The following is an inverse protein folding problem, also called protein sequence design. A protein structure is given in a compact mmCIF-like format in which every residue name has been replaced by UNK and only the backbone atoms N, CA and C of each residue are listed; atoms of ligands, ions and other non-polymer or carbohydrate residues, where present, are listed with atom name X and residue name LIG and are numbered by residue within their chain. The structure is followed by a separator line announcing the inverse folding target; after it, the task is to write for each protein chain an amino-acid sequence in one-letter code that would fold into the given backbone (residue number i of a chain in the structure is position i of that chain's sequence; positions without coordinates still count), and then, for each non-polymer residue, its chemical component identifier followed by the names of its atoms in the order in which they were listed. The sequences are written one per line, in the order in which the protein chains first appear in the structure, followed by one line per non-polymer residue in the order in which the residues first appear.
data_IF_811878666131
#
_entry.id   IF_811878666131
#
_cell.length_a   1.000
_cell.length_b   1.000
_cell.length_c   1.000
_cell.angle_alpha   90.00
_cell.angle_beta   90.00
_cell.angle_gamma   90.00
#
_symmetry.space_group_name_H-M   'P 1'
#
loop_
_entity.id
_entity.type
_entity.pdbx_description
1 polymer ?
#
# COMPACT_ATOMS: atom_id res chain seq x y z
N UNK A 1 -4.46 36.79 9.06
CA UNK A 1 -5.09 35.96 6.92
C UNK A 1 -5.33 34.75 7.22
N UNK A 2 -6.81 34.73 7.70
CA UNK A 2 -7.49 33.52 7.84
C UNK A 2 -8.75 34.39 6.80
N UNK A 3 -9.29 33.48 5.95
CA UNK A 3 -10.57 33.65 4.49
C UNK A 3 -9.88 34.83 3.59
N UNK A 4 -9.68 34.03 2.28
CA UNK A 4 -9.69 34.63 1.32
C UNK A 4 -9.14 32.91 0.46
N UNK A 5 -10.42 33.13 -0.88
CA UNK A 5 -10.76 31.82 -1.79
C UNK A 5 -12.13 31.40 -1.22
N UNK A 6 -13.14 31.48 -0.65
CA UNK A 6 -14.38 31.08 -1.33
C UNK A 6 -15.43 32.29 -2.00
N UNK A 7 -16.10 31.56 -2.87
CA UNK A 7 -17.17 32.48 -3.94
C UNK A 7 -16.26 32.35 -5.31
N UNK A 8 -16.90 31.68 -6.89
CA UNK A 8 -18.22 31.82 -6.83
C UNK A 8 -18.11 31.45 -8.56
N UNK A 9 -18.33 30.49 -9.16
CA UNK A 9 -19.38 30.38 -10.19
C UNK A 9 -20.00 29.00 -10.39
N UNK A 10 -21.18 29.20 -10.46
CA UNK A 10 -22.21 28.30 -10.63
C UNK A 10 -22.83 28.37 -12.10
N UNK A 11 -23.30 27.07 -12.61
CA UNK A 11 -23.95 27.10 -13.77
C UNK A 11 -23.39 27.30 -15.03
N UNK A 12 -23.63 25.75 -15.25
CA UNK A 12 -24.33 25.19 -16.49
C UNK A 12 -25.14 23.63 -15.78
N UNK A 13 -25.83 23.59 -16.05
CA UNK A 13 -27.04 22.20 -16.06
C UNK A 13 -27.26 21.95 -17.38
N UNK A 14 -27.48 20.45 -17.47
CA UNK A 14 -28.44 19.35 -18.16
C UNK A 14 -27.66 19.45 -19.74
N UNK A 15 -27.01 17.92 -20.45
CA UNK A 15 -27.86 16.91 -19.96
C UNK A 15 -26.82 15.03 -20.46
N UNK A 16 -26.33 14.27 -20.11
CA UNK A 16 -26.20 12.94 -20.29
C UNK A 16 -26.71 11.96 -19.69
N UNK A 17 -27.77 11.30 -19.74
CA UNK A 17 -28.39 9.85 -18.95
C UNK A 17 -27.44 9.11 -19.21
N UNK A 18 -26.76 8.22 -19.00
CA UNK A 18 -25.84 7.27 -19.25
C UNK A 18 -25.25 6.45 -18.73
N UNK A 19 -25.47 4.90 -18.76
CA UNK A 19 -24.81 4.53 -18.32
C UNK A 19 -24.46 3.73 -16.89
N UNK A 20 -25.43 2.93 -15.59
CA UNK A 20 -25.30 2.59 -14.16
C UNK A 20 -24.24 1.17 -15.07
N UNK A 21 -23.17 1.46 -14.70
CA UNK A 21 -22.26 0.14 -14.64
C UNK A 21 -22.14 0.32 -13.31
N UNK A 22 -22.65 -0.77 -12.23
CA UNK A 22 -22.22 -1.02 -11.30
C UNK A 22 -20.93 -1.89 -11.33
N UNK A 23 -19.88 -0.66 -11.04
CA UNK A 23 -18.43 -1.23 -10.82
C UNK A 23 -18.28 -0.64 -9.31
N UNK A 24 -19.21 -2.02 -8.44
CA UNK A 24 -19.43 -0.93 -6.78
C UNK A 24 -18.01 -1.59 -6.14
N UNK A 25 -17.06 -2.28 -6.32
CA UNK A 25 -15.93 -2.71 -5.83
C UNK A 25 -14.83 -1.94 -6.19
N UNK A 26 -14.42 -0.51 -7.12
CA UNK A 26 -13.26 0.20 -6.70
C UNK A 26 -13.13 1.20 -6.11
N UNK A 27 -13.91 2.04 -5.68
CA UNK A 27 -14.49 3.16 -5.33
C UNK A 27 -13.94 2.93 -3.87
N UNK A 28 -14.06 1.66 -2.97
CA UNK A 28 -13.95 1.65 -1.43
C UNK A 28 -12.12 1.45 -1.30
N UNK A 29 -11.37 0.66 -2.68
CA UNK A 29 -9.93 0.49 -2.20
C UNK A 29 -9.09 1.70 -2.62
N UNK A 30 -10.09 2.52 -3.20
CA UNK A 30 -9.50 3.74 -3.75
C UNK A 30 -8.78 4.40 -2.31
N UNK A 31 -10.11 4.46 -1.82
CA UNK A 31 -10.61 5.83 -1.05
C UNK A 31 -9.94 5.08 0.80
N UNK A 32 -9.60 3.45 1.09
CA UNK A 32 -8.55 3.18 1.86
C UNK A 32 -7.16 3.56 1.53
N UNK A 33 -6.56 3.18 0.38
CA UNK A 33 -5.60 3.80 -0.29
C UNK A 33 -5.28 5.31 -0.37
N UNK A 34 -6.13 6.41 -0.19
CA UNK A 34 -6.26 8.03 -0.54
C UNK A 34 -6.15 7.87 1.10
N UNK A 35 -6.51 7.28 1.97
CA UNK A 35 -6.88 7.52 3.68
C UNK A 35 -5.39 7.17 4.32
N UNK A 36 -4.82 6.21 3.37
CA UNK A 36 -3.39 5.50 4.11
C UNK A 36 -1.98 6.51 3.60
N UNK A 37 -2.24 7.31 2.54
CA UNK A 37 -0.99 8.06 1.71
C UNK A 37 -1.09 9.05 2.88
N UNK A 38 -2.83 9.66 2.87
CA UNK A 38 -2.75 11.05 3.97
C UNK A 38 -2.25 10.74 4.86
N UNK A 39 -2.89 9.21 5.95
CA UNK A 39 -1.99 9.36 7.25
C UNK A 39 -0.36 8.85 7.31
N UNK A 40 -0.06 8.39 6.11
CA UNK A 40 1.91 8.33 5.77
C UNK A 40 2.45 9.80 5.56
N UNK A 41 2.07 10.88 4.93
CA UNK A 41 2.74 12.06 4.81
C UNK A 41 2.42 12.79 6.02
N UNK A 42 1.02 12.81 6.85
CA UNK A 42 1.12 13.04 8.22
C UNK A 42 1.86 12.31 8.99
N UNK A 43 2.56 11.21 9.28
CA UNK A 43 2.91 10.75 10.04
C UNK A 43 4.43 10.84 9.49
N UNK A 44 5.31 10.67 8.11
CA UNK A 44 6.18 11.90 7.94
C UNK A 44 6.50 13.07 8.66
N UNK A 45 5.69 13.73 8.60
CA UNK A 45 6.26 15.41 8.99
C UNK A 45 6.12 15.25 10.28
N UNK A 46 5.14 14.28 11.05
CA UNK A 46 5.62 14.64 12.79
C UNK A 46 6.86 13.81 12.96
N UNK A 47 7.18 12.59 12.47
CA UNK A 47 8.29 12.20 12.79
C UNK A 47 9.68 13.22 12.41
N UNK A 48 9.95 13.95 11.67
CA UNK A 48 10.86 14.49 10.69
C UNK A 48 11.21 15.81 11.03
N UNK A 49 9.81 16.34 12.00
CA UNK A 49 10.06 17.80 12.47
C UNK A 49 10.98 18.97 11.35
N UNK A 50 10.29 18.27 10.01
CA UNK A 50 10.64 19.88 9.04
C UNK A 50 10.68 21.08 9.27
N UNK A 51 11.29 22.08 9.45
CA UNK A 51 11.46 23.27 8.81
C UNK A 51 10.49 23.45 7.10
N UNK A 52 9.74 24.28 7.23
CA UNK A 52 8.98 24.63 6.21
C UNK A 52 10.17 24.52 4.79
N UNK A 53 11.00 25.58 4.85
CA UNK A 53 12.36 25.15 3.95
C UNK A 53 12.77 24.01 3.63
N UNK A 54 13.38 22.84 4.71
CA UNK A 54 13.15 21.43 4.66
C UNK A 54 12.34 20.66 3.53
N UNK A 55 11.27 21.09 4.25
CA UNK A 55 9.95 20.44 3.92
C UNK A 55 9.80 20.70 2.33
N UNK A 56 9.84 21.72 2.04
CA UNK A 56 9.50 22.30 0.12
C UNK A 56 10.88 22.12 -0.59
N UNK A 57 11.93 20.98 -0.25
CA UNK A 57 13.02 20.70 -0.73
C UNK A 57 12.89 18.74 -0.48
N UNK A 58 12.48 18.31 0.67
CA UNK A 58 11.97 16.87 1.05
C UNK A 58 10.93 16.54 0.00
N UNK A 59 9.85 17.32 -0.07
CA UNK A 59 8.37 16.28 -0.03
C UNK A 59 8.67 16.05 -1.88
N UNK A 60 9.30 16.58 -3.16
CA UNK A 60 10.06 16.56 -4.26
C UNK A 60 10.37 14.97 -4.67
N UNK A 61 11.75 15.36 -3.74
CA UNK A 61 12.45 13.75 -3.43
C UNK A 61 11.49 13.03 -3.03
N UNK A 62 10.89 12.78 -1.81
CA UNK A 62 10.33 12.04 -1.26
C UNK A 62 9.47 11.41 -2.27
N UNK A 63 8.21 11.70 -3.10
CA UNK A 63 7.26 11.70 -4.37
C UNK A 63 8.14 11.17 -5.06
N UNK A 64 9.37 11.54 -5.45
CA UNK A 64 9.90 11.22 -6.68
C UNK A 64 10.30 8.91 -6.25
N UNK A 65 10.65 9.19 -4.94
CA UNK A 65 11.19 7.76 -4.58
C UNK A 65 10.19 6.93 -4.69
N UNK A 66 9.25 7.41 -3.90
CA UNK A 66 7.66 6.61 -3.84
C UNK A 66 7.09 6.11 -5.62
N UNK A 67 7.41 6.86 -6.52
CA UNK A 67 6.91 6.89 -7.73
C UNK A 67 8.12 6.01 -8.04
N UNK A 68 9.54 5.86 -7.95
CA UNK A 68 10.17 4.72 -8.69
C UNK A 68 10.20 3.67 -8.18
N UNK A 69 10.13 3.64 -6.55
CA UNK A 69 9.63 2.34 -6.34
C UNK A 69 8.74 1.84 -6.17
N UNK A 70 7.64 2.43 -6.89
CA UNK A 70 6.32 1.83 -7.14
C UNK A 70 6.61 0.91 -8.70
N UNK A 71 7.37 2.13 -9.46
CA UNK A 71 7.55 1.76 -10.57
C UNK A 71 8.26 -0.08 -10.92
N UNK A 72 9.58 -0.02 -9.85
CA UNK A 72 10.16 -1.28 -9.79
C UNK A 72 9.50 -1.97 -9.28
N UNK A 73 8.73 -1.82 -8.25
CA UNK A 73 8.08 -3.15 -7.92
C UNK A 73 6.34 -3.36 -8.34
N UNK A 74 6.17 -2.69 -9.40
CA UNK A 74 5.24 -2.98 -10.50
C UNK A 74 5.59 -4.02 -11.82
N UNK A 75 6.77 -3.88 -11.83
CA UNK A 75 7.01 -4.83 -12.80
C UNK A 75 6.17 -6.62 -12.89
N UNK A 76 5.85 -6.57 -14.58
CA UNK A 76 5.12 -8.11 -14.28
C UNK A 76 5.74 -8.86 -13.74
N UNK A 77 7.33 -9.02 -14.00
CA UNK A 77 7.94 -10.42 -13.54
C UNK A 77 7.72 -10.61 -12.20
N UNK A 78 8.26 -9.98 -11.49
CA UNK A 78 8.41 -9.79 -9.73
C UNK A 78 6.55 -10.19 -9.72
N UNK A 79 5.90 -9.86 -9.36
CA UNK A 79 4.11 -10.36 -9.19
C UNK A 79 4.04 -12.14 -10.07
N UNK A 80 4.80 -12.45 -11.15
CA UNK A 80 4.47 -13.58 -11.35
C UNK A 80 5.11 -14.38 -10.63
N UNK A 81 6.16 -14.14 -10.18
CA UNK A 81 7.09 -14.71 -9.33
C UNK A 81 6.91 -15.47 -8.30
N UNK A 82 5.87 -14.27 -7.00
CA UNK A 82 5.47 -14.41 -5.93
C UNK A 82 4.02 -15.24 -5.78
N UNK A 83 3.24 -14.83 -7.54
CA UNK A 83 2.02 -15.91 -7.39
C UNK A 83 1.94 -17.36 -7.81
N UNK A 84 3.53 -17.89 -8.70
CA UNK A 84 4.03 -19.04 -9.06
C UNK A 84 4.83 -20.12 -8.20
N UNK A 85 4.40 -19.65 -7.01
CA UNK A 85 5.41 -20.73 -5.89
C UNK A 85 5.26 -22.57 -5.88
N UNK A 86 3.91 -22.38 -6.74
CA UNK A 86 3.64 -24.25 -6.45
C UNK A 86 4.12 -24.71 -7.92
N UNK A 87 4.46 -23.71 -9.02
CA UNK A 87 5.17 -24.37 -10.22
C UNK A 87 6.99 -24.39 -10.30
N UNK A 88 7.54 -23.65 -9.24
CA UNK A 88 9.10 -23.55 -8.92
C UNK A 88 9.66 -24.77 -9.37
N UNK A 89 8.99 -26.47 -9.16
CA UNK A 89 9.43 -27.75 -8.72
C UNK A 89 9.29 -28.09 -9.70
N UNK A 90 8.18 -27.32 -10.98
CA UNK A 90 8.20 -28.33 -12.53
C UNK A 90 9.44 -27.28 -13.50
N UNK A 91 10.04 -26.92 -13.45
CA UNK A 91 11.05 -25.62 -13.86
C UNK A 91 12.02 -26.11 -14.51
N UNK A 92 12.50 -26.05 -15.56
CA UNK A 92 13.52 -26.58 -15.97
C UNK A 92 14.62 -26.06 -15.40
N UNK A 93 16.16 -26.20 -15.61
CA UNK A 93 16.99 -25.79 -15.31
C UNK A 93 17.32 -24.65 -15.64
N UNK A 94 17.09 -24.33 -17.09
CA UNK A 94 17.43 -23.50 -17.62
C UNK A 94 15.91 -22.18 -17.33
N UNK A 95 15.12 -22.47 -17.14
CA UNK A 95 14.15 -21.68 -16.68
C UNK A 95 14.36 -21.14 -15.26
N UNK A 96 15.09 -22.08 -14.44
CA UNK A 96 15.31 -21.66 -12.98
C UNK A 96 16.54 -20.93 -13.01
N UNK A 97 17.34 -21.30 -14.12
CA UNK A 97 18.79 -20.08 -13.91
C UNK A 97 17.92 -18.36 -14.50
N UNK A 98 17.47 -18.72 -15.41
CA UNK A 98 16.37 -17.33 -16.20
C UNK A 98 16.09 -16.45 -14.45
N UNK A 99 15.36 -17.11 -14.00
CA UNK A 99 14.33 -16.46 -13.00
C UNK A 99 15.05 -15.92 -11.66
N UNK A 100 16.42 -16.89 -11.30
CA UNK A 100 17.47 -16.34 -10.28
C UNK A 100 17.91 -15.13 -10.79
N UNK A 101 18.61 -15.28 -11.88
CA UNK A 101 19.21 -13.73 -12.93
C UNK A 101 18.28 -13.19 -12.61
N UNK A 102 16.79 -13.04 -13.13
CA UNK A 102 15.76 -11.74 -12.78
C UNK A 102 15.69 -11.30 -11.17
N UNK A 103 15.81 -12.45 -10.32
CA UNK A 103 15.65 -12.07 -8.87
C UNK A 103 16.58 -11.18 -8.74
N UNK A 104 18.14 -11.82 -8.94
CA UNK A 104 19.32 -10.64 -8.70
C UNK A 104 19.47 -9.66 -9.11
N UNK A 105 19.11 -9.45 -10.55
CA UNK A 105 19.13 -8.04 -10.89
C UNK A 105 17.84 -7.29 -10.37
N UNK A 106 16.58 -7.54 -10.01
CA UNK A 106 16.09 -7.07 -9.19
C UNK A 106 16.26 -6.53 -7.73
N UNK A 107 16.79 -7.44 -7.32
CA UNK A 107 17.74 -6.66 -5.90
C UNK A 107 18.63 -6.06 -6.19
N UNK A 108 19.41 -5.93 -6.94
CA UNK A 108 20.27 -4.55 -7.44
C UNK A 108 19.84 -3.84 -7.89
N UNK A 109 19.09 -3.25 -8.93
CA UNK A 109 18.19 -2.22 -9.10
C UNK A 109 17.39 -1.91 -7.58
N UNK A 110 17.09 -2.19 -6.65
CA UNK A 110 16.50 -2.14 -5.77
C UNK A 110 17.34 -1.03 -4.93
N UNK A 111 18.52 -2.23 -4.45
CA UNK A 111 19.35 -1.41 -3.59
C UNK A 111 20.24 0.02 -4.50
N UNK A 112 20.28 -0.30 -5.79
CA UNK A 112 20.79 0.87 -6.15
C UNK A 112 20.08 2.27 -6.23
N UNK A 113 18.90 1.91 -6.23
CA UNK A 113 17.71 2.87 -6.68
C UNK A 113 17.61 3.48 -4.52
N UNK A 114 17.98 2.81 -3.56
CA UNK A 114 17.81 3.06 -2.52
C UNK A 114 18.82 4.23 -2.50
N UNK A 115 20.56 3.79 -2.48
CA UNK A 115 21.90 4.56 -2.49
C UNK A 115 21.48 5.63 -3.26
N UNK A 116 20.99 5.69 -4.86
CA UNK A 116 20.44 6.78 -5.43
C UNK A 116 19.88 7.88 -4.40
N UNK A 117 19.00 7.52 -3.59
CA UNK A 117 17.88 8.48 -2.91
C UNK A 117 18.19 8.82 -1.60
N UNK A 118 19.40 7.91 -1.14
CA UNK A 118 19.52 8.47 0.10
C UNK A 118 20.89 9.44 -0.26
N UNK A 119 21.45 9.60 -1.16
CA UNK A 119 22.29 10.85 -1.80
C UNK A 119 21.36 11.82 -1.88
N UNK A 120 20.27 11.47 -2.60
CA UNK A 120 19.38 13.38 -2.53
C UNK A 120 18.82 13.51 -1.52
N UNK A 121 18.35 12.92 -0.56
CA UNK A 121 17.78 13.04 0.45
C UNK A 121 18.85 13.89 1.50
N UNK A 122 19.99 13.23 1.55
CA UNK A 122 21.39 13.67 2.14
C UNK A 122 22.13 15.44 1.53
N UNK A 123 21.53 15.82 0.32
CA UNK A 123 21.07 16.78 -0.28
C UNK A 123 20.19 17.46 0.20
N UNK A 124 19.25 17.60 0.57
CA UNK A 124 18.07 18.16 1.30
C UNK A 124 18.05 18.49 2.68
N UNK A 125 18.82 16.95 3.27
CA UNK A 125 18.28 17.10 4.95
C UNK A 125 19.56 16.62 5.68
N UNK A 126 19.81 17.20 6.90
CA UNK A 126 20.80 16.52 7.79
C UNK A 126 20.93 15.54 7.80
N UNK A 127 21.97 14.73 8.10
CA UNK A 127 21.99 13.04 8.20
C UNK A 127 20.96 12.42 9.73
N UNK A 128 20.90 12.92 10.17
CA UNK A 128 20.49 12.79 11.65
C UNK A 128 18.93 12.39 11.10
N UNK A 129 18.23 13.29 10.34
CA UNK A 129 16.89 13.76 9.63
C UNK A 129 16.42 12.29 8.62
N UNK A 130 17.46 11.74 7.91
CA UNK A 130 17.46 10.94 6.79
C UNK A 130 17.51 9.46 7.27
N UNK A 131 18.37 9.42 8.79
CA UNK A 131 18.24 8.45 9.26
C UNK A 131 16.84 8.11 10.49
N UNK A 132 16.21 9.37 10.70
CA UNK A 132 14.90 9.33 11.41
C UNK A 132 14.12 8.75 10.22
N UNK A 133 13.89 9.24 8.53
CA UNK A 133 13.49 9.30 7.60
C UNK A 133 13.37 7.63 7.39
N UNK A 134 14.37 6.32 7.19
CA UNK A 134 14.38 5.13 7.38
C UNK A 134 13.87 4.62 8.75
N UNK A 135 14.01 5.14 9.83
CA UNK A 135 13.17 4.33 10.58
C UNK A 135 11.82 4.73 10.84
N UNK A 136 11.08 6.06 10.53
CA UNK A 136 9.98 6.06 10.21
C UNK A 136 9.44 5.62 9.05
N UNK A 137 9.49 5.21 8.28
CA UNK A 137 9.24 4.49 7.46
C UNK A 137 8.98 2.81 7.60
N UNK A 138 9.96 2.06 8.24
CA UNK A 138 10.22 0.56 8.85
C UNK A 138 8.66 0.95 9.74
N UNK A 139 8.95 1.85 10.50
CA UNK A 139 7.46 1.74 12.17
C UNK A 139 6.07 1.86 10.97
N UNK A 140 6.29 2.71 10.18
CA UNK A 140 4.87 3.24 9.70
C UNK A 140 4.85 1.56 8.86
N UNK A 141 5.79 1.20 8.17
CA UNK A 141 4.99 -0.04 7.33
C UNK A 141 5.11 -1.50 8.80
N UNK A 142 5.29 -1.45 9.50
CA UNK A 142 5.31 -2.17 10.26
C UNK A 142 4.02 -1.84 11.42
N UNK A 143 3.27 -0.59 11.41
CA UNK A 143 1.44 -0.86 12.02
C UNK A 143 0.59 -0.96 11.15
N UNK A 144 0.82 -0.53 9.81
CA UNK A 144 0.37 -0.95 8.58
C UNK A 144 0.25 -2.65 8.47
N UNK A 145 1.17 -3.26 8.65
CA UNK A 145 0.68 -4.39 8.34
C UNK A 145 0.21 -5.41 9.79
N UNK A 146 0.70 -4.66 10.75
CA UNK A 146 -0.23 -5.19 12.11
C UNK A 146 -1.54 -4.77 11.76
N UNK A 147 -2.32 -3.90 11.64
CA UNK A 147 -3.61 -3.69 11.46
C UNK A 147 -4.13 -4.76 10.15
N UNK A 148 -3.58 -4.97 9.09
CA UNK A 148 -4.27 -5.58 8.24
C UNK A 148 -4.04 -7.41 9.18
N UNK A 149 -3.17 -7.54 9.48
CA UNK A 149 -3.23 -8.90 10.01
C UNK A 149 -4.32 -8.99 11.66
N UNK A 150 -4.19 -8.14 12.19
CA UNK A 150 -5.60 -8.05 13.22
C UNK A 150 -6.78 -7.93 12.33
N UNK A 151 -6.98 -7.32 11.15
CA UNK A 151 -8.14 -7.38 10.62
C UNK A 151 -8.40 -8.46 9.94
N UNK A 152 -7.41 -9.20 9.62
CA UNK A 152 -7.93 -10.62 9.30
C UNK A 152 -7.97 -11.28 10.08
N UNK A 153 -7.55 -11.53 11.41
CA UNK A 153 -8.21 -12.23 12.52
C UNK A 153 -9.35 -11.89 12.93
N UNK A 154 -9.93 -11.15 12.66
CA UNK A 154 -10.99 -10.39 13.21
C UNK A 154 -11.91 -11.43 12.50
N UNK A 155 -12.00 -10.95 11.36
CA UNK A 155 -12.83 -11.73 9.83
C UNK A 155 -12.62 -12.99 10.45
N UNK A 156 -11.92 -14.22 10.99
CA UNK A 156 -11.83 -15.32 10.87
C UNK A 156 -12.45 -15.83 11.87
N UNK A 157 -12.67 -15.12 12.66
CA UNK A 157 -12.97 -15.34 14.40
C UNK A 157 -14.73 -15.00 13.76
N UNK A 158 -14.80 -14.18 13.79
CA UNK A 158 -16.35 -14.25 13.31
C UNK A 158 -16.83 -14.91 12.53
N UNK A 159 -16.18 -15.63 11.29
CA UNK A 159 -16.73 -16.78 9.92
C UNK A 159 -17.09 -17.56 10.82
N UNK A 160 -15.70 -18.22 11.56
CA UNK A 160 -15.99 -18.96 12.65
C UNK A 160 -17.00 -19.53 13.52
N UNK A 161 -17.03 -18.25 14.47
CA UNK A 161 -18.42 -18.36 15.60
C UNK A 161 -20.17 -18.44 14.35
N UNK A 162 -19.91 -18.11 12.85
CA UNK A 162 -21.44 -18.28 12.47
C UNK A 162 -21.40 -19.69 12.09
N UNK A 163 -20.29 -19.95 12.18
CA UNK A 163 -20.38 -21.71 11.79
C UNK A 163 -21.16 -22.51 12.43
N UNK A 164 -20.30 -22.31 14.07
CA UNK A 164 -20.94 -22.71 15.18
C UNK A 164 -22.26 -22.71 15.44
N UNK A 165 -22.52 -21.57 15.48
CA UNK A 165 -24.28 -21.44 16.01
C UNK A 165 -24.83 -21.32 14.56
N UNK A 166 -24.54 -21.71 13.88
CA UNK A 166 -26.00 -22.56 12.79
C UNK A 166 -25.87 -24.02 12.71
N UNK A 167 -24.82 -24.96 13.22
CA UNK A 167 -24.70 -26.46 13.61
C UNK A 167 -25.39 -26.81 14.58
N UNK A 168 -26.02 -26.02 15.72
CA UNK A 168 -26.42 -26.27 16.79
C UNK A 168 -27.52 -25.94 16.89
N UNK A 169 -28.16 -25.54 15.74
CA UNK A 169 -29.65 -25.12 15.45
C UNK A 169 -30.18 -26.19 14.86
N UNK A 170 -30.22 -27.36 15.00
CA UNK A 170 -30.66 -28.92 14.69
C UNK A 170 -31.31 -29.44 15.45
N UNK A 171 -32.52 -28.79 15.77
CA UNK A 171 -33.61 -29.92 17.19
C UNK A 171 -33.72 -30.82 16.44
N UNK A 172 -33.15 -31.97 17.02
CA UNK A 172 -33.55 -33.29 16.90
C UNK A 172 -34.89 -33.81 17.21
N UNK A 173 -36.03 -33.22 16.38
CA UNK A 173 -37.32 -33.71 16.71
C UNK A 173 -37.47 -35.42 15.94
N UNK A 174 -37.07 -35.62 16.85
CA UNK A 174 -37.07 -37.48 16.95
C UNK A 174 -38.53 -37.66 17.44
N UNK A 175 -39.71 -38.36 16.85
CA UNK A 175 -41.42 -38.28 17.55
C UNK A 175 -40.95 -39.26 18.22
N UNK A 176 -41.27 -39.45 19.63
CA UNK A 176 -41.82 -40.52 20.35
C UNK A 176 -43.11 -40.63 19.70
N UNK A 177 -43.00 -42.32 19.10
CA UNK A 177 -44.42 -43.27 19.06
C UNK A 177 -44.45 -44.03 20.13
#
# INVERSE_FOLDING_TARGET
MKYLFIALIAVSSLTSVGQKHDKHDGKHTSEMHERLQTAHVGFITNELSLTEAEAQAFWPVYNAHKADKKALMGTHDMKSMHKNQQSMDKLSEKEALVLLEKMTAHRSAVTSLEQSYQSKYLAVLPANKVLMLHHAEMQFKQRVMERFKRGHEARTKKANHGKRSKDSRHPGMAREQ
#
